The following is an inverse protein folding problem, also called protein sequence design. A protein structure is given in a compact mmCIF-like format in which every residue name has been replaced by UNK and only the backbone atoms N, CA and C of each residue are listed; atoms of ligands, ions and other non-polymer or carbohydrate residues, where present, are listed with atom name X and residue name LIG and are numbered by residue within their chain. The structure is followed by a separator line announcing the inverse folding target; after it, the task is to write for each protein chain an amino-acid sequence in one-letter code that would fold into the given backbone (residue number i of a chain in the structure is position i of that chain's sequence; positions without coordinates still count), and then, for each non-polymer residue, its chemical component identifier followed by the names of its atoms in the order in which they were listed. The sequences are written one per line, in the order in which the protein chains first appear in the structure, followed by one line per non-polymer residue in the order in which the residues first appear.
data_IF_416370875091
#
_entry.id   IF_416370875091
#
_cell.length_a   1.000
_cell.length_b   1.000
_cell.length_c   1.000
_cell.angle_alpha   90.00
_cell.angle_beta   90.00
_cell.angle_gamma   90.00
#
_symmetry.space_group_name_H-M   'P 1'
#
loop_
_entity.id
_entity.type
_entity.pdbx_description
1 polymer ?
#
# COMPACT_ATOMS: atom_id res chain seq x y z
N UNK A 1 6.31 3.13 20.94
CA UNK A 1 5.78 2.17 19.71
C UNK A 1 4.53 3.26 19.27
N UNK A 2 4.69 3.55 17.70
CA UNK A 2 3.43 4.20 17.27
C UNK A 2 2.28 3.09 16.56
N UNK A 3 1.16 3.17 17.13
CA UNK A 3 0.54 1.94 17.23
C UNK A 3 -0.06 2.10 15.51
N UNK A 4 -0.74 0.67 14.86
CA UNK A 4 -1.45 1.32 13.68
C UNK A 4 -2.90 2.52 14.50
N UNK A 5 -3.16 3.13 13.11
CA UNK A 5 -4.53 3.61 13.36
C UNK A 5 -5.87 3.18 13.30
N UNK A 6 -6.37 3.46 13.98
CA UNK A 6 -8.14 3.14 14.16
C UNK A 6 -8.68 3.97 13.30
N UNK A 7 -10.08 3.31 13.24
CA UNK A 7 -11.18 4.26 12.22
C UNK A 7 -12.32 4.38 13.07
N UNK A 8 -12.61 5.40 13.85
CA UNK A 8 -13.28 5.83 14.67
C UNK A 8 -14.58 6.37 13.95
N UNK A 9 -15.84 5.59 13.76
CA UNK A 9 -17.17 5.61 13.35
C UNK A 9 -17.85 6.25 14.20
N UNK A 10 -18.42 7.56 14.25
CA UNK A 10 -19.07 8.10 15.01
C UNK A 10 -20.49 8.59 14.61
N UNK A 11 -20.87 7.35 13.85
CA UNK A 11 -22.25 7.66 13.18
C UNK A 11 -22.82 6.15 13.49
N UNK A 12 -24.00 5.72 13.27
CA UNK A 12 -24.90 4.71 12.79
C UNK A 12 -24.27 4.09 10.73
N UNK A 13 -22.59 3.86 11.03
CA UNK A 13 -22.62 4.09 9.55
C UNK A 13 -21.98 2.40 9.50
N UNK A 14 -22.18 1.35 8.86
CA UNK A 14 -22.16 0.26 8.82
C UNK A 14 -20.76 -0.16 7.71
N UNK A 15 -19.17 -0.28 8.02
CA UNK A 15 -18.36 0.10 7.47
C UNK A 15 -17.18 -0.92 7.40
N UNK A 16 -17.15 -2.12 6.58
CA UNK A 16 -16.61 -2.84 6.42
C UNK A 16 -15.16 -3.14 6.77
N UNK A 17 -14.78 -1.43 7.55
CA UNK A 17 -13.21 -1.52 7.52
C UNK A 17 -12.34 -1.82 8.48
N UNK A 18 -11.08 -2.24 8.32
CA UNK A 18 -10.36 -2.52 9.23
C UNK A 18 -10.07 -1.72 10.63
N UNK A 19 -10.04 -2.28 11.80
CA UNK A 19 -9.72 -1.59 12.88
C UNK A 19 -10.89 -0.04 13.46
N UNK A 20 -12.22 -0.44 12.90
CA UNK A 20 -12.96 0.32 12.90
C UNK A 20 -13.51 0.16 14.54
N UNK A 21 -13.94 0.75 15.16
CA UNK A 21 -14.58 1.42 16.39
C UNK A 21 -15.58 2.31 16.27
N UNK A 22 -16.81 2.08 17.57
CA UNK A 22 -17.43 2.94 17.93
C UNK A 22 -17.24 3.57 19.29
N UNK A 23 -16.34 3.32 19.56
CA UNK A 23 -15.81 3.91 20.85
C UNK A 23 -14.32 4.95 20.32
N UNK A 24 -14.29 5.91 21.00
CA UNK A 24 -13.44 6.96 20.50
C UNK A 24 -11.97 6.06 21.48
N UNK A 25 -10.82 6.17 20.29
CA UNK A 25 -9.56 5.45 20.40
C UNK A 25 -8.61 6.46 21.74
N UNK A 26 -7.82 6.11 22.27
CA UNK A 26 -6.95 6.89 22.65
C UNK A 26 -5.71 7.52 21.81
N UNK A 27 -5.55 7.11 20.80
CA UNK A 27 -4.30 7.35 20.06
C UNK A 27 -4.95 7.67 18.64
N UNK A 28 -3.87 7.85 17.61
CA UNK A 28 -3.86 8.20 16.11
C UNK A 28 -5.11 7.43 15.56
N UNK A 29 -5.85 8.38 14.96
CA UNK A 29 -7.00 7.65 14.14
C UNK A 29 -7.38 8.45 13.07
N UNK A 30 -8.43 7.97 12.40
CA UNK A 30 -8.81 8.35 11.06
C UNK A 30 -10.64 8.51 11.41
N UNK A 31 -11.22 9.50 11.21
CA UNK A 31 -12.50 9.91 11.57
C UNK A 31 -13.79 9.24 10.68
N UNK A 32 -14.50 8.35 10.39
CA UNK A 32 -15.80 8.58 9.64
C UNK A 32 -17.18 9.11 10.44
N UNK A 33 -17.70 9.95 9.35
CA UNK A 33 -19.12 10.81 10.10
C UNK A 33 -20.51 10.74 8.85
N UNK A 34 -21.07 11.10 9.28
CA UNK A 34 -21.97 11.56 8.26
C UNK A 34 -22.42 12.79 8.70
N UNK A 35 -22.45 13.41 7.18
CA UNK A 35 -22.86 14.45 7.00
C UNK A 35 -23.60 15.78 8.33
N UNK A 36 -24.81 14.60 8.40
CA UNK A 36 -25.65 15.04 9.55
C UNK A 36 -25.27 15.35 11.05
N UNK A 37 -24.06 15.18 11.25
CA UNK A 37 -23.19 14.73 12.66
C UNK A 37 -21.79 15.53 12.41
N UNK A 38 -21.89 16.18 11.08
CA UNK A 38 -20.66 17.15 11.01
C UNK A 38 -20.15 18.20 11.56
N UNK A 39 -20.46 18.62 12.79
CA UNK A 39 -20.48 19.60 13.70
C UNK A 39 -19.98 18.94 14.93
N UNK A 40 -20.67 17.97 15.29
CA UNK A 40 -19.86 17.03 16.59
C UNK A 40 -18.30 16.78 16.11
N UNK A 41 -18.92 16.64 14.81
CA UNK A 41 -16.90 15.64 14.72
C UNK A 41 -15.91 16.84 14.45
N UNK A 42 -16.27 17.94 13.86
CA UNK A 42 -15.48 18.98 14.10
C UNK A 42 -15.13 19.28 15.41
N UNK A 43 -16.00 19.26 16.20
CA UNK A 43 -15.67 19.61 17.57
C UNK A 43 -14.77 18.67 18.24
N UNK A 44 -14.73 17.59 17.98
CA UNK A 44 -13.45 16.34 17.65
C UNK A 44 -12.09 16.67 17.43
N UNK A 45 -12.31 16.85 16.28
CA UNK A 45 -11.10 16.94 15.55
C UNK A 45 -10.13 18.48 15.96
N UNK A 46 -10.52 19.34 16.42
CA UNK A 46 -10.39 20.25 17.00
C UNK A 46 -9.52 20.14 18.17
N UNK A 47 -10.07 19.21 19.45
CA UNK A 47 -9.86 18.74 20.41
C UNK A 47 -8.73 17.50 20.05
N UNK A 48 -8.90 16.88 19.26
CA UNK A 48 -7.45 15.91 18.94
C UNK A 48 -6.74 16.14 17.85
N UNK A 49 -5.52 16.59 18.11
CA UNK A 49 -4.58 16.57 17.23
C UNK A 49 -4.26 15.32 16.30
N UNK A 50 -4.09 14.41 17.27
CA UNK A 50 -4.12 12.95 16.53
C UNK A 50 -5.10 11.96 15.79
N UNK A 51 -6.49 13.19 15.53
CA UNK A 51 -7.05 12.67 14.10
C UNK A 51 -6.09 12.94 13.13
N UNK A 52 -6.01 11.96 11.84
CA UNK A 52 -5.26 11.98 10.89
C UNK A 52 -6.04 12.57 9.52
N UNK A 53 -6.95 12.26 9.35
CA UNK A 53 -8.03 12.52 8.33
C UNK A 53 -9.65 12.28 8.92
N UNK A 54 -10.35 13.22 8.38
CA UNK A 54 -11.99 12.54 8.38
C UNK A 54 -12.59 12.39 6.99
N UNK A 55 -13.26 11.49 7.01
CA UNK A 55 -14.42 11.08 6.27
C UNK A 55 -15.96 11.53 6.07
N UNK A 56 -16.82 12.36 5.33
CA UNK A 56 -18.06 12.52 5.57
C UNK A 56 -18.49 12.17 4.96
N UNK A 57 -19.57 11.07 5.02
CA UNK A 57 -20.74 10.58 4.48
C UNK A 57 -21.65 11.31 4.17
N UNK A 58 -22.37 11.51 2.86
CA UNK A 58 -23.61 12.14 3.05
C UNK A 58 -23.63 13.77 3.47
N UNK A 59 -23.33 14.18 2.70
CA UNK A 59 -22.82 15.69 2.73
C UNK A 59 -23.90 16.44 3.37
N UNK A 60 -23.92 17.42 4.36
CA UNK A 60 -25.23 18.26 4.84
C UNK A 60 -25.30 19.51 3.78
N UNK A 61 -26.48 20.03 4.04
CA UNK A 61 -26.84 21.14 2.67
C UNK A 61 -26.18 22.34 2.84
N UNK A 62 -25.56 22.39 4.14
CA UNK A 62 -24.83 24.04 4.16
C UNK A 62 -23.25 23.46 4.74
N UNK A 63 -22.42 24.20 3.83
CA UNK A 63 -20.75 23.67 4.51
C UNK A 63 -20.50 24.22 5.73
N UNK A 64 -20.12 24.04 7.01
CA UNK A 64 -19.77 24.17 7.88
C UNK A 64 -17.93 24.82 7.68
N UNK A 65 -17.78 26.15 8.98
CA UNK A 65 -16.18 26.31 8.67
C UNK A 65 -15.37 24.96 8.75
N UNK A 66 -14.38 24.64 7.84
CA UNK A 66 -13.49 23.74 7.49
C UNK A 66 -12.31 24.45 8.16
N UNK A 67 -12.01 25.13 8.77
CA UNK A 67 -10.65 26.22 9.08
C UNK A 67 -9.45 25.22 10.24
N UNK A 68 -10.48 24.13 10.96
CA UNK A 68 -9.66 23.46 11.79
C UNK A 68 -9.36 21.72 11.01
N UNK A 69 -9.52 21.78 10.32
CA UNK A 69 -8.75 20.79 9.34
C UNK A 69 -7.52 21.22 8.44
N UNK A 70 -7.14 22.66 8.37
CA UNK A 70 -6.40 22.52 7.81
C UNK A 70 -4.90 21.57 7.97
N UNK A 71 -4.11 21.52 6.66
CA UNK A 71 -3.17 20.73 6.82
C UNK A 71 -3.69 19.17 7.34
N UNK A 72 -4.88 18.84 7.04
CA UNK A 72 -5.58 17.48 7.50
C UNK A 72 -5.67 16.57 6.25
N UNK A 73 -5.90 15.79 5.59
CA UNK A 73 -6.55 14.64 5.24
C UNK A 73 -8.19 14.98 5.22
N UNK A 74 -9.29 14.98 4.27
CA UNK A 74 -10.61 15.18 3.73
C UNK A 74 -11.23 14.27 2.93
N UNK A 75 -12.06 13.42 3.07
CA UNK A 75 -12.70 12.29 2.48
C UNK A 75 -14.15 13.25 1.95
N UNK A 76 -14.43 13.43 1.26
CA UNK A 76 -16.05 13.57 1.27
C UNK A 76 -16.97 12.12 0.14
N UNK A 77 -17.82 12.18 0.73
CA UNK A 77 -18.44 11.01 0.17
C UNK A 77 -20.34 11.20 -0.11
N UNK A 78 -20.64 12.03 -1.35
CA UNK A 78 -22.08 11.98 -1.94
C UNK A 78 -22.13 11.61 -3.26
N UNK A 79 -23.48 11.54 -3.75
CA UNK A 79 -23.89 11.09 -5.17
C UNK A 79 -23.99 12.40 -5.57
N UNK A 80 -24.25 13.46 -5.06
CA UNK A 80 -24.81 14.58 -5.60
C UNK A 80 -23.17 15.68 -5.78
N UNK A 81 -23.32 15.60 -7.12
CA UNK A 81 -21.95 16.25 -7.44
C UNK A 81 -21.84 17.89 -7.52
N UNK A 82 -23.14 18.58 -7.22
CA UNK A 82 -23.19 19.59 -6.63
C UNK A 82 -22.58 20.20 -5.01
N UNK A 83 -23.28 19.34 -4.10
CA UNK A 83 -22.54 19.15 -3.01
C UNK A 83 -21.52 18.70 -2.88
N UNK A 84 -20.99 17.97 -3.04
CA UNK A 84 -19.37 17.74 -3.58
C UNK A 84 -18.55 18.42 -3.74
N UNK A 85 -19.13 19.57 -5.37
CA UNK A 85 -17.76 20.58 -5.51
C UNK A 85 -17.63 21.54 -4.44
N UNK A 86 -19.12 21.94 -4.12
CA UNK A 86 -19.72 23.05 -2.81
C UNK A 86 -18.66 22.93 -2.00
N UNK A 87 -18.91 21.50 -1.17
CA UNK A 87 -17.42 21.38 0.20
C UNK A 87 -15.93 20.85 -0.17
N UNK A 88 -16.00 20.72 -1.55
CA UNK A 88 -14.42 20.56 -1.87
C UNK A 88 -14.06 22.18 -2.07
N UNK A 89 -14.43 23.06 -2.55
CA UNK A 89 -13.93 24.43 -3.14
C UNK A 89 -13.85 25.10 -1.57
N UNK A 90 -14.82 24.84 -0.85
CA UNK A 90 -14.62 25.30 0.85
C UNK A 90 -13.41 25.03 1.06
N UNK A 91 -12.81 23.44 1.39
CA UNK A 91 -12.09 22.55 1.97
C UNK A 91 -10.59 23.51 1.05
N UNK A 92 -10.34 23.08 0.26
CA UNK A 92 -9.65 23.86 -0.60
C UNK A 92 -9.45 25.54 0.11
N UNK A 93 -10.05 26.18 -0.77
CA UNK A 93 -10.04 27.38 0.60
C UNK A 93 -9.71 27.31 1.37
N UNK A 94 -9.53 26.24 2.38
CA UNK A 94 -9.07 26.06 3.90
C UNK A 94 -7.84 25.67 3.97
N UNK A 95 -7.21 25.45 2.68
CA UNK A 95 -5.86 24.68 2.71
C UNK A 95 -5.60 22.75 2.78
N UNK A 96 -7.01 22.01 2.62
CA UNK A 96 -7.13 21.25 3.50
C UNK A 96 -6.75 20.20 1.74
N UNK A 97 -6.16 18.95 2.46
CA UNK A 97 -5.89 17.83 1.10
C UNK A 97 -7.22 17.28 1.01
N UNK A 98 -7.89 17.52 -0.24
CA UNK A 98 -9.19 16.46 -0.45
C UNK A 98 -9.18 15.73 -1.37
N UNK A 99 -9.69 14.77 -1.13
CA UNK A 99 -10.36 13.56 -1.77
C UNK A 99 -11.83 13.41 -2.27
N UNK A 100 -12.40 12.99 -3.21
CA UNK A 100 -13.73 12.87 -3.11
C UNK A 100 -14.14 11.87 -3.75
N UNK A 101 -15.60 11.29 -3.45
CA UNK A 101 -15.71 10.39 -3.86
C UNK A 101 -17.39 10.50 -4.34
N UNK A 102 -17.63 10.32 -6.01
CA UNK A 102 -18.92 10.46 -6.14
C UNK A 102 -19.96 9.48 -5.90
N UNK A 103 -20.74 8.82 -5.28
CA UNK A 103 -21.34 7.75 -4.83
C UNK A 103 -22.43 8.11 -3.34
N UNK A 104 -23.58 7.13 -3.75
CA UNK A 104 -25.02 7.39 -2.94
C UNK A 104 -24.64 6.61 -1.65
N UNK A 105 -23.78 5.38 -1.72
CA UNK A 105 -23.36 4.88 -0.60
C UNK A 105 -21.86 4.82 -0.72
N UNK A 106 -21.08 4.63 0.66
CA UNK A 106 -20.12 4.86 0.77
C UNK A 106 -19.61 3.37 0.17
N UNK A 107 -18.70 3.63 -0.63
CA UNK A 107 -17.97 2.59 -0.96
C UNK A 107 -16.92 1.84 -0.55
N UNK A 108 -17.17 1.18 0.23
CA UNK A 108 -15.47 0.91 1.32
C UNK A 108 -14.28 0.71 1.25
N UNK A 109 -14.37 -0.06 -0.41
CA UNK A 109 -12.85 -0.21 -0.81
C UNK A 109 -12.16 0.81 -1.18
N UNK A 110 -12.77 2.48 -1.50
CA UNK A 110 -12.27 3.29 -1.64
C UNK A 110 -12.23 4.31 -0.24
N UNK A 111 -12.73 4.10 0.55
CA UNK A 111 -13.12 4.96 2.18
C UNK A 111 -11.73 3.90 2.89
N UNK A 112 -12.11 2.30 2.67
CA UNK A 112 -10.84 1.55 3.39
C UNK A 112 -9.26 2.25 3.28
N UNK A 113 -9.11 2.33 1.91
CA UNK A 113 -8.37 3.01 0.96
C UNK A 113 -7.35 4.29 0.90
N UNK A 114 -8.55 5.17 1.55
CA UNK A 114 -8.30 6.80 1.83
C UNK A 114 -7.81 6.68 3.01
N UNK A 115 -9.10 5.91 3.94
CA UNK A 115 -8.15 5.98 5.41
C UNK A 115 -7.05 4.78 5.82
N UNK A 116 -6.82 3.62 5.62
CA UNK A 116 -5.74 2.91 5.79
C UNK A 116 -4.95 2.75 4.84
N UNK A 117 -3.89 3.45 4.02
CA UNK A 117 -3.11 4.03 3.56
C UNK A 117 -1.84 2.90 3.01
N UNK A 118 -1.38 2.60 1.87
CA UNK A 118 -0.24 1.46 2.33
C UNK A 118 0.46 1.78 1.01
N UNK A 119 1.60 1.74 1.56
CA UNK A 119 2.54 1.38 0.88
C UNK A 119 3.52 0.62 0.22
N UNK A 120 4.75 0.26 -0.66
CA UNK A 120 4.88 -0.58 -1.63
C UNK A 120 6.60 -0.77 -1.00
N UNK A 121 7.44 -1.68 -0.63
CA UNK A 121 8.78 -1.87 -0.68
C UNK A 121 8.89 -2.56 -2.20
N UNK A 122 9.81 -2.25 -2.60
CA UNK A 122 10.25 -3.29 -4.19
C UNK A 122 12.03 -3.32 -3.61
N UNK A 123 12.05 -4.60 -3.17
CA UNK A 123 13.10 -5.10 -2.75
C UNK A 123 14.29 -5.75 -4.31
N UNK A 124 14.90 -4.63 -4.40
CA UNK A 124 15.96 -4.43 -6.04
C UNK A 124 17.16 -4.62 -5.46
N UNK A 125 17.71 -5.05 -3.60
CA UNK A 125 18.80 -5.06 -4.12
C UNK A 125 19.65 -6.11 -4.03
N UNK A 126 18.98 -7.02 -3.97
CA UNK A 126 19.68 -8.73 -4.01
C UNK A 126 20.63 -8.98 -4.93
N UNK A 127 21.90 -9.67 -4.49
CA UNK A 127 22.90 -10.03 -5.88
C UNK A 127 22.29 -10.90 -6.35
N UNK A 128 22.76 -11.14 -7.75
CA UNK A 128 22.55 -11.84 -8.99
C UNK A 128 23.69 -12.97 -9.11
N UNK A 129 23.79 -13.86 -8.22
CA UNK A 129 25.48 -14.69 -7.91
C UNK A 129 25.24 -15.72 -8.97
N UNK A 130 23.85 -16.34 -8.96
CA UNK A 130 23.50 -17.64 -9.62
C UNK A 130 23.15 -16.94 -11.42
N UNK A 131 23.46 -15.78 -11.65
CA UNK A 131 22.99 -15.31 -13.25
C UNK A 131 24.00 -15.14 -13.76
N UNK A 132 24.53 -14.85 -14.93
CA UNK A 132 25.58 -14.93 -15.33
C UNK A 132 25.31 -14.19 -16.01
N UNK A 133 26.19 -12.25 -15.71
CA UNK A 133 25.72 -11.19 -16.65
C UNK A 133 25.47 -9.64 -15.78
N UNK A 134 24.18 -8.99 -16.37
CA UNK A 134 23.94 -8.11 -15.55
C UNK A 134 23.19 -8.06 -14.31
N UNK A 135 22.61 -7.32 -12.98
CA UNK A 135 21.33 -7.75 -12.11
C UNK A 135 20.43 -8.22 -13.02
N UNK A 136 19.83 -9.52 -12.40
CA UNK A 136 18.55 -9.97 -12.75
C UNK A 136 17.59 -8.76 -12.69
N UNK A 137 17.63 -8.10 -11.82
CA UNK A 137 16.09 -7.62 -11.53
C UNK A 137 16.03 -6.13 -12.93
N UNK A 138 17.14 -5.93 -13.62
CA UNK A 138 17.69 -5.50 -14.96
C UNK A 138 17.09 -6.05 -16.12
N UNK A 139 16.90 -7.48 -16.17
CA UNK A 139 16.80 -8.20 -17.86
C UNK A 139 15.67 -7.99 -17.84
N UNK A 140 14.82 -7.83 -18.96
CA UNK A 140 13.50 -7.25 -19.76
C UNK A 140 12.56 -8.42 -20.03
N UNK A 141 11.69 -7.93 -19.17
CA UNK A 141 10.57 -9.07 -19.75
C UNK A 141 9.21 -7.83 -20.15
N UNK A 142 9.06 -8.59 -21.76
CA UNK A 142 7.90 -7.63 -22.35
C UNK A 142 8.60 -5.97 -23.00
N UNK A 143 9.75 -6.24 -22.99
CA UNK A 143 10.75 -4.67 -23.83
C UNK A 143 10.75 -3.87 -22.23
N UNK A 144 10.72 -4.42 -20.73
CA UNK A 144 10.88 -3.30 -19.76
C UNK A 144 11.30 -4.42 -18.75
N UNK A 145 12.31 -3.54 -17.67
CA UNK A 145 13.17 -4.01 -16.59
C UNK A 145 12.27 -4.93 -15.75
N UNK A 146 12.38 -5.81 -15.15
CA UNK A 146 11.76 -6.67 -14.33
C UNK A 146 11.45 -5.82 -12.85
N UNK A 147 12.13 -5.24 -12.55
CA UNK A 147 12.00 -3.96 -11.36
C UNK A 147 10.70 -3.25 -11.78
N UNK A 148 11.13 -2.60 -12.77
CA UNK A 148 9.49 -1.99 -13.17
C UNK A 148 8.38 -2.38 -13.24
N UNK A 149 8.00 -3.90 -13.32
CA UNK A 149 6.89 -4.22 -13.69
C UNK A 149 6.41 -4.23 -12.03
N UNK A 150 7.26 -4.63 -10.81
CA UNK A 150 6.77 -4.83 -9.66
C UNK A 150 6.26 -3.81 -8.93
N UNK A 151 7.18 -2.24 -9.64
CA UNK A 151 6.92 -0.99 -9.02
C UNK A 151 5.58 -0.62 -9.82
N UNK A 152 5.31 -0.79 -11.39
CA UNK A 152 4.01 -0.32 -11.42
C UNK A 152 2.70 -1.10 -11.46
N UNK A 153 2.96 -2.68 -10.66
CA UNK A 153 2.29 -3.14 -10.09
C UNK A 153 1.33 -3.08 -8.52
N UNK A 154 2.79 -2.64 -7.56
CA UNK A 154 2.43 -1.72 -6.72
C UNK A 154 1.45 -0.71 -6.60
N UNK A 155 2.08 0.64 -7.72
CA UNK A 155 1.67 1.67 -8.11
C UNK A 155 -0.55 1.60 -8.58
N UNK A 156 -0.07 0.60 -9.77
CA UNK A 156 -1.48 0.30 -10.14
C UNK A 156 -2.48 -0.50 -9.09
N UNK A 157 -1.43 -1.48 -7.95
CA UNK A 157 -2.50 -2.07 -6.92
C UNK A 157 -3.30 -1.38 -5.94
N UNK A 158 -2.74 -0.15 -6.40
CA UNK A 158 -3.28 1.05 -5.06
C UNK A 158 -2.52 1.66 -4.13
N UNK A 159 -0.99 1.26 -4.55
CA UNK A 159 -0.34 1.96 -3.00
C UNK A 159 -0.06 3.55 -3.14
N UNK A 160 0.08 3.65 -2.25
CA UNK A 160 -0.16 5.57 -1.98
C UNK A 160 1.53 5.85 -2.33
N UNK A 161 2.41 4.85 -1.72
CA UNK A 161 3.87 5.00 -2.05
C UNK A 161 4.91 3.84 -2.40
N UNK A 162 5.32 4.49 -3.76
CA UNK A 162 6.48 3.09 -3.91
C UNK A 162 7.66 3.54 -3.28
N UNK A 163 8.63 2.69 -2.89
CA UNK A 163 9.79 2.85 -2.43
C UNK A 163 10.15 1.31 -3.19
N UNK A 164 11.51 1.79 -3.61
CA UNK A 164 12.25 0.48 -4.10
C UNK A 164 13.61 0.75 -3.80
N UNK A 165 14.22 -0.16 -3.34
CA UNK A 165 15.43 -0.53 -2.26
C UNK A 165 16.58 -1.30 -3.61
N UNK A 166 17.44 -0.54 -3.56
CA UNK A 166 18.56 -0.43 -4.48
C UNK A 166 20.25 -0.68 -4.14
N UNK A 167 21.00 -1.08 -4.72
CA UNK A 167 22.25 -1.50 -3.95
C UNK A 167 23.00 -1.20 -4.97
N UNK A 168 22.86 -1.16 -6.62
CA UNK A 168 23.51 -0.91 -7.61
C UNK A 168 22.86 0.23 -8.19
N UNK A 169 23.79 1.64 -9.22
CA UNK A 169 23.40 2.76 -8.86
C UNK A 169 22.46 2.63 -11.22
N UNK A 170 23.19 1.50 -12.02
CA UNK A 170 22.31 0.33 -12.88
C UNK A 170 20.90 0.37 -12.79
N UNK A 171 20.52 -0.25 -11.34
CA UNK A 171 19.25 -0.47 -11.58
C UNK A 171 18.23 0.77 -10.74
N UNK A 172 18.98 2.17 -10.30
CA UNK A 172 18.65 3.20 -10.49
C UNK A 172 18.34 4.24 -11.88
N UNK A 173 19.44 3.75 -12.39
CA UNK A 173 19.04 4.17 -13.54
C UNK A 173 17.90 3.83 -14.31
N UNK A 174 17.39 2.45 -14.36
CA UNK A 174 16.56 1.54 -14.75
C UNK A 174 15.21 1.85 -14.22
N UNK A 175 14.89 2.34 -13.20
CA UNK A 175 13.75 2.67 -12.35
C UNK A 175 13.46 4.08 -13.28
N UNK A 176 12.19 4.49 -13.75
CA UNK A 176 11.99 5.46 -14.22
C UNK A 176 10.75 5.94 -13.90
N UNK A 177 9.92 6.93 -13.35
CA UNK A 177 8.67 6.98 -12.68
C UNK A 177 8.70 7.90 -11.36
N UNK A 178 7.31 7.53 -10.69
CA UNK A 178 6.93 7.99 -9.60
C UNK A 178 7.30 7.27 -8.31
N UNK A 179 8.65 6.77 -8.28
CA UNK A 179 9.09 5.75 -7.16
C UNK A 179 10.02 6.61 -6.34
N UNK A 180 9.77 6.27 -4.93
CA UNK A 180 11.05 6.88 -4.12
C UNK A 180 12.26 5.41 -4.19
N UNK A 181 13.51 6.18 -4.61
CA UNK A 181 14.46 5.55 -4.59
C UNK A 181 15.50 5.05 -3.36
N UNK A 182 15.69 4.54 -2.64
CA UNK A 182 16.45 3.92 -1.52
C UNK A 182 17.28 3.03 -1.66
N UNK A 183 19.06 3.92 -1.55
CA UNK A 183 19.83 3.09 -1.68
C UNK A 183 20.48 2.67 -0.14
N UNK A 184 20.72 1.26 -0.24
CA UNK A 184 21.22 0.14 0.71
C UNK A 184 22.16 -0.29 0.57
N UNK A 185 23.36 0.74 1.17
CA UNK A 185 24.75 -0.14 1.22
C UNK A 185 25.18 -1.22 1.62
N UNK A 186 24.30 -1.34 2.72
CA UNK A 186 24.70 -2.78 3.12
C UNK A 186 24.13 -3.98 2.76
N UNK A 187 22.89 -4.34 1.26
CA UNK A 187 22.46 -5.41 0.92
C UNK A 187 23.73 -6.57 0.94
N UNK A 188 24.46 -6.29 0.97
CA UNK A 188 25.70 -7.80 1.43
C UNK A 188 25.16 -7.97 2.95
N UNK A 189 24.80 -7.66 3.64
CA UNK A 189 24.00 -7.87 5.14
C UNK A 189 23.20 -9.04 5.10
N UNK A 190 22.35 -9.33 3.52
CA UNK A 190 21.10 -9.73 3.51
C UNK A 190 19.77 -9.32 3.47
N UNK A 191 18.80 -9.65 3.46
CA UNK A 191 17.24 -9.34 3.45
C UNK A 191 17.43 -8.26 4.12
N UNK A 192 17.49 -8.14 5.26
CA UNK A 192 16.96 -7.92 6.52
C UNK A 192 17.57 -6.09 6.40
N UNK A 193 18.21 -5.86 5.77
CA UNK A 193 18.78 -4.58 5.79
C UNK A 193 18.22 -3.45 4.43
N UNK A 194 17.78 -4.18 3.87
CA UNK A 194 16.72 -3.80 2.65
C UNK A 194 15.50 -3.81 2.95
N UNK A 195 14.63 -4.34 3.81
CA UNK A 195 13.66 -4.51 4.03
C UNK A 195 13.55 -3.38 4.99
N UNK A 196 14.35 -2.75 6.14
CA UNK A 196 14.26 -1.86 6.98
C UNK A 196 14.75 -0.80 6.28
N UNK A 197 15.85 -0.46 5.00
CA UNK A 197 16.03 0.73 4.70
C UNK A 197 14.65 0.60 3.93
N UNK A 198 13.87 -0.04 3.16
CA UNK A 198 12.46 0.36 2.59
C UNK A 198 11.05 0.66 3.76
N UNK A 199 11.15 0.30 4.85
CA UNK A 199 10.28 0.44 6.10
C UNK A 199 10.64 1.59 7.03
N UNK A 200 11.65 2.35 7.10
CA UNK A 200 12.22 3.70 7.14
C UNK A 200 12.08 4.87 6.11
N UNK A 201 12.10 4.37 5.22
CA UNK A 201 11.19 5.84 4.34
C UNK A 201 9.92 5.56 4.13
N UNK A 202 8.93 4.81 4.49
CA UNK A 202 7.92 4.68 4.51
C UNK A 202 6.84 5.62 5.10
N UNK A 203 6.59 6.67 4.15
CA UNK A 203 6.05 8.09 5.08
C UNK A 203 5.07 7.59 6.67
N UNK A 204 5.09 8.58 7.76
CA UNK A 204 4.40 8.61 8.84
C UNK A 204 2.78 8.01 8.84
N UNK A 205 1.99 8.11 7.62
CA UNK A 205 0.71 8.03 7.90
C UNK A 205 0.32 6.41 7.30
N UNK A 206 1.46 5.83 6.61
CA UNK A 206 1.17 4.51 5.91
C UNK A 206 1.20 3.39 6.96
N UNK A 207 -0.21 2.92 6.75
CA UNK A 207 -0.72 1.55 7.73
C UNK A 207 0.06 0.97 7.37
N UNK A 208 0.33 0.53 6.20
CA UNK A 208 0.71 -1.17 6.30
C UNK A 208 1.94 -0.77 4.80
N UNK A 209 2.82 -1.92 5.05
CA UNK A 209 3.59 -2.09 3.53
C UNK A 209 3.70 -3.31 2.94
N UNK A 210 3.38 -3.59 1.40
CA UNK A 210 3.56 -4.09 0.59
C UNK A 210 4.93 -4.82 0.21
N UNK A 211 5.43 -5.72 0.30
CA UNK A 211 6.52 -6.32 0.12
C UNK A 211 6.49 -6.93 -1.19
N UNK A 212 7.42 -6.33 -2.26
CA UNK A 212 7.00 -6.87 -3.68
C UNK A 212 8.76 -7.24 -3.96
N UNK A 213 9.25 -8.50 -4.84
CA UNK A 213 10.58 -8.64 -4.92
C UNK A 213 11.08 -8.39 -6.22
N UNK A 214 11.81 -7.52 -6.44
CA UNK A 214 11.83 -6.65 -7.84
C UNK A 214 12.41 -7.37 -9.32
N UNK A 215 12.23 -8.96 -9.04
CA UNK A 215 12.47 -10.28 -9.80
C UNK A 215 11.64 -11.32 -10.03
N UNK A 216 9.77 -10.60 -9.29
CA UNK A 216 8.92 -11.45 -10.04
C UNK A 216 8.03 -10.87 -10.98
N UNK A 217 8.31 -10.49 -12.14
CA UNK A 217 7.91 -9.70 -13.03
C UNK A 217 5.84 -9.88 -13.36
N UNK A 218 5.68 -11.52 -13.00
CA UNK A 218 4.43 -11.82 -13.06
C UNK A 218 3.30 -11.63 -12.20
N UNK A 219 4.24 -10.65 -11.07
CA UNK A 219 3.06 -10.09 -9.76
C UNK A 219 2.94 -9.33 -10.16
N UNK A 220 1.52 -8.91 -10.47
CA UNK A 220 0.39 -7.87 -11.24
C UNK A 220 -0.21 -7.25 -10.03
N UNK A 221 -0.48 -5.97 -10.70
CA UNK A 221 -1.56 -5.00 -9.70
C UNK A 221 -2.67 -5.63 -9.40
N UNK A 222 -3.27 -7.00 -10.08
CA UNK A 222 -4.31 -7.48 -9.61
C UNK A 222 -3.80 -8.26 -8.37
N UNK A 223 -2.58 -8.77 -8.23
CA UNK A 223 -2.56 -9.87 -6.94
C UNK A 223 -2.32 -8.54 -5.84
N UNK A 224 -1.48 -6.86 -5.87
CA UNK A 224 -1.59 -6.86 -4.91
C UNK A 224 -2.74 -5.66 -4.57
N UNK A 225 -4.02 -5.37 -5.38
CA UNK A 225 -4.95 -5.38 -5.39
C UNK A 225 -5.31 -5.69 -4.27
N UNK A 226 -5.44 -7.13 -4.62
CA UNK A 226 -6.62 -8.37 -3.95
C UNK A 226 -5.66 -8.42 -2.28
N UNK A 227 -4.48 -8.17 -2.16
CA UNK A 227 -3.80 -8.50 -0.46
C UNK A 227 -4.35 -7.02 -0.05
N UNK A 228 -4.66 -6.43 0.15
CA UNK A 228 -4.56 -4.67 0.02
C UNK A 228 -6.15 -4.54 0.52
N UNK A 229 -7.32 -5.17 -0.73
CA UNK A 229 -8.48 -5.80 -0.12
C UNK A 229 -8.84 -6.59 0.85
N UNK A 230 -8.11 -7.49 0.98
CA UNK A 230 -8.09 -8.37 2.13
C UNK A 230 -7.39 -7.98 3.16
N UNK A 231 -6.69 -7.16 3.31
CA UNK A 231 -5.64 -6.74 4.71
C UNK A 231 -6.93 -5.67 4.80
N UNK A 232 -7.54 -4.76 4.36
CA UNK A 232 -8.26 -3.83 4.85
C UNK A 232 -9.73 -3.87 5.22
N UNK A 233 -9.79 -5.45 4.89
CA UNK A 233 -11.08 -6.02 5.86
C UNK A 233 -11.16 -6.48 7.47
N UNK A 234 -12.44 -5.42 7.73
CA UNK A 234 -12.61 -6.15 8.88
C UNK A 234 -12.12 -7.63 9.53
N UNK A 235 -11.62 -7.55 10.87
CA UNK A 235 -11.36 -8.84 11.30
C UNK A 235 -9.94 -9.44 10.81
N UNK A 236 -9.37 -8.58 9.00
CA UNK A 236 -7.78 -9.02 9.00
C UNK A 236 -6.91 -9.30 9.84
N UNK A 237 -6.53 -10.24 9.81
CA UNK A 237 -5.05 -10.37 10.36
C UNK A 237 -3.69 -9.24 10.10
N UNK A 238 -3.09 -9.06 10.77
CA UNK A 238 -1.69 -7.63 10.55
C UNK A 238 -0.68 -8.56 8.97
N UNK A 239 -0.63 -9.72 8.82
CA UNK A 239 0.06 -9.63 7.60
C UNK A 239 -0.93 -10.26 6.79
N UNK A 240 -0.69 -10.09 5.28
CA UNK A 240 -1.87 -11.05 4.19
C UNK A 240 -0.73 -11.08 3.18
N UNK A 241 -0.64 -12.86 2.75
CA UNK A 241 0.18 -13.30 2.01
C UNK A 241 -0.47 -13.96 0.91
N UNK A 242 -0.10 -14.46 -0.55
CA UNK A 242 -0.01 -15.24 -1.21
C UNK A 242 0.21 -16.54 -0.51
N UNK A 243 -1.08 -17.47 -1.06
CA UNK A 243 -1.27 -18.97 -0.88
C UNK A 243 -0.44 -19.34 -1.73
N UNK A 244 0.61 -20.70 -1.70
CA UNK A 244 1.09 -21.32 -2.34
C UNK A 244 0.35 -22.60 -2.48
N UNK A 245 0.59 -23.93 -2.80
CA UNK A 245 0.22 -24.97 -2.88
C UNK A 245 0.98 -25.62 -1.40
N UNK A 246 0.01 -26.14 -0.69
CA UNK A 246 0.32 -27.05 1.17
C UNK A 246 0.95 -25.94 1.80
N UNK A 247 -0.41 -24.88 1.55
CA UNK A 247 -0.51 -23.90 2.72
C UNK A 247 0.81 -22.88 2.94
N UNK A 248 1.42 -23.10 1.87
CA UNK A 248 3.00 -22.12 2.40
C UNK A 248 2.45 -21.06 1.65
N UNK A 249 3.01 -19.94 2.09
CA UNK A 249 2.89 -18.50 1.64
C UNK A 249 4.56 -17.78 0.89
N UNK A 250 4.53 -16.92 0.01
CA UNK A 250 5.11 -16.60 -1.38
C UNK A 250 4.68 -14.88 -1.31
N UNK A 251 5.99 -14.33 -1.62
CA UNK A 251 5.51 -12.49 -1.61
C UNK A 251 4.87 -12.48 -2.67
N UNK A 252 3.95 -11.72 -2.75
CA UNK A 252 3.95 -10.35 -1.93
C UNK A 252 3.45 -10.50 -0.73
N UNK A 253 3.75 -9.97 0.42
CA UNK A 253 3.43 -10.37 1.39
C UNK A 253 2.95 -8.87 1.92
N UNK A 254 1.86 -8.09 2.57
CA UNK A 254 1.45 -7.07 3.08
C UNK A 254 1.43 -7.14 4.49
N UNK A 255 2.18 -6.17 5.44
CA UNK A 255 2.74 -5.97 6.80
C UNK A 255 2.30 -4.34 7.15
N UNK A 256 0.97 -4.88 8.26
CA UNK A 256 0.74 -3.84 8.97
C UNK A 256 1.78 -3.36 9.85
N UNK A 257 2.07 -1.97 10.27
CA UNK A 257 2.81 -0.99 11.00
C UNK A 257 3.06 -1.57 12.33
N UNK A 258 2.15 -2.19 12.98
CA UNK A 258 2.26 -2.98 14.27
C UNK A 258 3.58 -3.94 14.22
N UNK A 259 3.65 -4.37 13.02
CA UNK A 259 4.68 -5.98 12.98
C UNK A 259 6.07 -4.94 12.77
N UNK A 260 6.17 -3.41 12.40
CA UNK A 260 7.21 -3.29 12.17
C UNK A 260 8.55 -3.04 12.65
N UNK A 261 8.16 -3.10 14.47
CA UNK A 261 9.02 -2.97 14.79
C UNK A 261 10.04 -4.34 15.27
N UNK A 262 9.23 -5.39 14.80
CA UNK A 262 9.72 -7.05 14.86
C UNK A 262 10.69 -6.59 13.32
N UNK A 263 10.28 -6.31 12.36
CA UNK A 263 10.74 -6.79 11.05
C UNK A 263 12.21 -5.46 11.37
N UNK A 264 12.13 -4.74 11.74
CA UNK A 264 13.11 -3.68 12.06
C UNK A 264 14.43 -4.15 12.76
N UNK A 265 13.96 -5.02 13.84
CA UNK A 265 14.95 -6.23 14.57
C UNK A 265 15.87 -6.82 13.84
N UNK A 266 15.44 -7.52 12.71
CA UNK A 266 15.93 -8.45 12.09
C UNK A 266 17.09 -8.19 11.64
N UNK A 267 17.88 -9.04 11.21
CA UNK A 267 19.33 -9.63 11.29
C UNK A 267 19.90 -10.59 9.73
N UNK A 268 20.69 -10.53 9.73
CA UNK A 268 20.94 -11.26 8.37
C UNK A 268 20.31 -11.61 7.22
N UNK A 269 20.15 -12.71 6.65
CA UNK A 269 19.19 -12.81 5.25
C UNK A 269 17.85 -13.25 5.91
N UNK A 270 17.15 -13.06 7.35
CA UNK A 270 16.46 -12.52 7.79
C UNK A 270 14.93 -11.53 7.07
N UNK A 271 13.64 -12.24 6.58
CA UNK A 271 13.02 -11.08 6.28
C UNK A 271 11.51 -11.40 7.55
N UNK A 272 10.38 -11.07 6.12
CA UNK A 272 9.34 -11.45 6.93
C UNK A 272 8.60 -12.58 7.26
N UNK A 273 8.90 -13.46 7.04
CA UNK A 273 8.70 -14.80 7.21
C UNK A 273 9.23 -15.44 8.35
N UNK A 274 10.38 -14.86 8.62
CA UNK A 274 10.74 -15.01 10.88
C UNK A 274 10.39 -14.61 11.30
N UNK A 275 9.39 -13.16 11.20
CA UNK A 275 8.47 -12.85 12.24
C UNK A 275 6.91 -13.67 11.99
N UNK A 276 6.37 -14.67 10.64
CA UNK A 276 5.18 -14.67 10.75
C UNK A 276 5.54 -16.20 10.92
N UNK A 277 6.54 -16.87 10.64
CA UNK A 277 6.60 -18.29 11.30
C UNK A 277 6.33 -18.65 12.35
N UNK A 278 5.21 -20.01 12.37
CA UNK A 278 4.88 -20.40 13.64
C UNK A 278 3.53 -19.43 14.43
N UNK A 279 3.64 -18.68 13.60
CA UNK A 279 2.23 -17.63 14.18
C UNK A 279 1.21 -17.15 13.28
N UNK A 280 0.42 -18.50 13.68
CA UNK A 280 -1.08 -17.91 12.03
C UNK A 280 -1.62 -17.40 12.81
N UNK A 281 -1.82 -16.53 13.94
CA UNK A 281 -2.36 -15.75 14.62
C UNK A 281 -2.40 -13.94 13.66
N UNK A 282 -1.42 -13.93 13.17
CA UNK A 282 -0.65 -13.25 12.43
C UNK A 282 -1.02 -13.03 11.33
N UNK A 283 -0.96 -14.12 10.13
CA UNK A 283 -1.23 -14.15 8.80
C UNK A 283 -2.20 -14.65 8.33
N UNK A 284 -3.19 -13.81 7.42
CA UNK A 284 -3.91 -14.46 6.35
C UNK A 284 -3.18 -14.76 4.78
N UNK A 285 -4.13 -15.77 4.22
CA UNK A 285 -3.45 -16.20 3.02
C UNK A 285 -4.29 -16.04 2.16
N UNK A 286 -4.60 -15.26 0.87
CA UNK A 286 -5.44 -15.49 -0.12
C UNK A 286 -4.81 -15.91 -1.50
N UNK A 287 -5.81 -16.82 -2.71
CA UNK A 287 -5.09 -17.49 -4.07
C UNK A 287 -5.00 -15.81 -4.20
N UNK A 288 -3.84 -16.08 -5.30
CA UNK A 288 -2.99 -15.61 -6.12
C UNK A 288 -3.64 -14.91 -7.72
N UNK A 289 -4.04 -14.24 -8.32
CA UNK A 289 -4.48 -14.23 -9.30
C UNK A 289 -3.86 -14.52 -10.67
N UNK A 290 -3.03 -14.33 -10.27
CA UNK A 290 -1.56 -14.72 -11.24
C UNK A 290 -0.02 -15.66 -10.60
N UNK A 291 1.06 -15.92 -11.09
CA UNK A 291 2.22 -16.28 -10.88
C UNK A 291 3.11 -15.11 -9.82
N UNK A 292 4.12 -16.40 -8.69
CA UNK A 292 5.13 -16.02 -7.93
C UNK A 292 6.04 -16.10 -8.60
N UNK A 293 6.34 -16.61 -9.62
CA UNK A 293 7.86 -17.22 -9.77
C UNK A 293 9.20 -16.28 -9.57
N UNK A 294 9.93 -16.72 -8.88
CA UNK A 294 11.63 -16.20 -9.05
C UNK A 294 12.28 -16.44 -9.85
N UNK A 295 12.78 -15.36 -10.75
CA UNK A 295 13.78 -15.86 -11.82
C UNK A 295 15.38 -16.10 -12.02
N UNK A 296 15.10 -17.25 -10.99
CA UNK A 296 17.10 -17.78 -10.80
C UNK A 296 17.96 -17.64 -11.40
N UNK A 297 17.01 -18.11 -12.84
CA UNK A 297 17.74 -19.12 -13.32
C UNK A 297 17.83 -18.75 -14.62
N UNK A 298 19.05 -18.71 -15.87
CA UNK A 298 18.80 -17.78 -17.66
C UNK A 298 17.28 -19.21 -17.95
N UNK A 299 17.28 -20.45 -17.55
CA UNK A 299 16.32 -21.22 -18.11
C UNK A 299 14.97 -20.67 -17.23
N UNK A 300 14.60 -19.86 -15.88
CA UNK A 300 13.25 -19.58 -15.64
C UNK A 300 13.01 -18.70 -16.64
N UNK A 301 14.38 -17.14 -16.79
CA UNK A 301 13.50 -16.11 -17.73
C UNK A 301 13.61 -16.86 -19.04
N UNK A 302 14.10 -17.74 -19.30
CA UNK A 302 13.39 -18.23 -20.81
C UNK A 302 12.20 -18.87 -21.07
N UNK A 303 11.91 -19.22 -19.70
CA UNK A 303 10.17 -19.80 -19.54
C UNK A 303 9.31 -18.33 -19.53
N UNK A 304 9.74 -17.96 -18.74
CA UNK A 304 8.80 -16.31 -18.38
C UNK A 304 9.02 -15.30 -19.75
N UNK A 305 9.73 -15.26 -20.66
CA UNK A 305 9.73 -14.54 -21.52
C UNK A 305 9.10 -14.84 -22.90
N UNK A 306 8.91 -16.37 -22.19
CA UNK A 306 7.80 -17.02 -23.62
C UNK A 306 5.76 -16.99 -23.06
N UNK A 307 5.96 -16.19 -22.03
CA UNK A 307 4.56 -16.13 -21.77
C UNK A 307 3.88 -14.76 -21.98
N UNK A 308 5.01 -13.62 -22.47
CA UNK A 308 4.63 -12.46 -22.94
C UNK A 308 4.57 -12.22 -24.67
N UNK A 309 3.24 -12.52 -25.20
CA UNK A 309 3.41 -12.73 -26.88
C UNK A 309 4.61 -11.42 -27.07
N UNK A 310 4.99 -11.90 -27.81
CA UNK A 310 6.04 -10.79 -29.08
C UNK A 310 4.94 -10.18 -29.31
N UNK A 311 4.89 -8.62 -29.57
CA UNK A 311 4.69 -7.40 -29.54
C UNK A 311 5.35 -7.92 -31.45
N UNK A 312 3.89 -8.10 -32.48
CA UNK A 312 4.44 -8.07 -33.79
C UNK A 312 5.03 -6.46 -33.94
N UNK A 313 6.06 -6.46 -34.73
CA UNK A 313 7.01 -5.10 -35.13
C UNK A 313 5.45 -4.19 -36.04
N UNK A 314 5.63 -3.03 -35.69
CA UNK A 314 4.13 -2.34 -36.36
C UNK A 314 5.23 -2.78 -37.70
N UNK A 315 4.42 -3.19 -38.60
CA UNK A 315 4.94 -3.12 -40.52
C UNK A 315 5.07 -1.51 -40.43
N UNK A 316 5.95 -0.45 -40.80
CA UNK A 316 6.07 0.43 -41.72
C UNK A 316 5.52 0.37 -42.95
N UNK A 317 3.83 0.87 -43.13
CA UNK A 317 3.63 1.29 -44.34
C UNK A 317 4.28 2.63 -45.17
#
# INVERSE_FOLDING_TARGET
MLRSAMVFVMSDLDLAIRGRTYREPEGPHSLVVRGKDLESACQHVAARKDCRALAVVGLPEAVPDLSWLAGRRLFLVDGDSARLREFAEAAIRAEIDVEWIRSARPPFERLAAALLPVGAIVLAAGSSSRMAGPQKVLLEVAGKPMVRHAMEAAAEGGCHQVVVVYSAEDVKRAVVGDAELVHNPHARTGMASSLQAGLRAMRPEIEAAVVLLGDQPLVGSRTVAALLRAWRREGSRPAVAVSQAHNEWVPPVVLARELWAELLALKGDAGARQVLHGRPELLDTVPAPGRSDDIDTPADYAKIVRLFPRRKPRQRA
#
